data_IF_037177532362
#
_entry.id   IF_037177532362
#
_cell.length_a   1.000
_cell.length_b   1.000
_cell.length_c   1.000
_cell.angle_alpha   90.00
_cell.angle_beta   90.00
_cell.angle_gamma   90.00
#
_symmetry.space_group_name_H-M   'P 1'
#
loop_
_entity.id
_entity.type
_entity.pdbx_description
1 polymer ?
#
# COMPACT_ATOMS: atom_id res chain seq x y z
N UNK A 1 0.53 -19.93 24.04
CA UNK A 1 0.19 -19.89 22.37
C UNK A 1 1.32 -18.56 22.12
N UNK A 2 2.21 -18.25 22.12
CA UNK A 2 3.10 -17.37 22.53
C UNK A 2 4.30 -17.52 21.29
N UNK A 3 4.59 -18.88 21.40
CA UNK A 3 5.52 -19.51 20.29
C UNK A 3 5.23 -19.41 18.77
N UNK A 4 4.19 -19.58 18.26
CA UNK A 4 4.03 -19.25 17.19
C UNK A 4 3.54 -17.77 16.48
N UNK A 5 3.72 -17.38 17.30
CA UNK A 5 3.96 -15.22 16.70
C UNK A 5 5.30 -15.43 16.80
N UNK A 6 5.87 -15.36 17.12
CA UNK A 6 7.87 -15.01 17.12
C UNK A 6 8.35 -15.82 15.88
N UNK A 7 7.47 -17.38 15.65
CA UNK A 7 8.20 -18.29 14.37
C UNK A 7 8.21 -17.24 13.29
N UNK A 8 6.29 -16.67 12.83
CA UNK A 8 5.68 -15.71 12.01
C UNK A 8 6.23 -14.43 11.48
N UNK A 9 7.19 -13.44 12.67
CA UNK A 9 7.54 -13.03 12.79
C UNK A 9 9.46 -12.97 12.34
N UNK A 10 9.54 -13.87 12.18
CA UNK A 10 10.77 -14.60 11.34
C UNK A 10 11.16 -13.89 9.96
N UNK A 11 12.20 -13.15 9.77
CA UNK A 11 12.05 -12.49 8.41
C UNK A 11 12.30 -13.51 7.26
N UNK A 12 12.40 -14.77 7.91
CA UNK A 12 12.94 -15.95 6.69
C UNK A 12 11.29 -16.09 6.37
N UNK A 13 10.50 -16.25 7.35
CA UNK A 13 9.02 -16.65 6.92
C UNK A 13 8.23 -15.35 5.98
N UNK A 14 8.69 -13.99 6.13
CA UNK A 14 8.20 -12.72 5.56
C UNK A 14 8.75 -12.97 4.48
N UNK A 15 10.12 -13.37 4.28
CA UNK A 15 10.93 -13.17 2.25
C UNK A 15 10.05 -14.72 1.96
N UNK A 16 9.94 -15.87 2.45
CA UNK A 16 9.26 -16.91 1.63
C UNK A 16 7.59 -16.30 1.36
N UNK A 17 6.92 -15.95 2.22
CA UNK A 17 5.43 -15.38 1.83
C UNK A 17 5.35 -14.10 1.27
N UNK A 18 6.36 -13.06 0.80
CA UNK A 18 7.19 -12.56 0.14
C UNK A 18 7.49 -13.34 -1.38
N UNK A 19 8.47 -13.88 -1.30
CA UNK A 19 8.79 -14.34 -2.74
C UNK A 19 7.71 -15.51 -3.00
N UNK A 20 6.32 -15.84 -2.67
CA UNK A 20 5.32 -16.96 -3.36
C UNK A 20 4.34 -16.36 -3.25
N UNK A 21 4.35 -14.70 -2.97
CA UNK A 21 3.02 -13.87 -3.56
C UNK A 21 3.80 -12.66 -4.72
N UNK A 22 5.31 -12.53 -4.61
CA UNK A 22 5.84 -12.15 -5.80
C UNK A 22 5.90 -12.98 -7.04
N UNK A 23 6.21 -14.31 -6.54
CA UNK A 23 6.25 -15.35 -7.59
C UNK A 23 4.79 -15.60 -8.50
N UNK A 24 3.51 -15.55 -7.70
CA UNK A 24 2.26 -15.22 -7.70
C UNK A 24 1.82 -14.01 -8.22
N UNK A 25 2.28 -13.16 -8.27
CA UNK A 25 2.18 -11.55 -9.23
C UNK A 25 2.90 -11.78 -10.50
N UNK A 26 3.91 -12.68 -10.85
CA UNK A 26 4.60 -12.37 -12.03
C UNK A 26 4.17 -13.77 -12.82
N UNK A 27 3.43 -14.12 -12.33
CA UNK A 27 2.94 -15.69 -13.12
C UNK A 27 1.06 -14.98 -13.62
N UNK A 28 0.76 -14.27 -12.58
CA UNK A 28 -0.55 -13.29 -13.22
C UNK A 28 -0.50 -12.56 -13.73
N UNK A 29 0.60 -11.68 -14.59
CA UNK A 29 0.99 -10.43 -15.18
C UNK A 29 0.50 -10.69 -16.96
N UNK A 30 -0.51 -10.87 -17.34
CA UNK A 30 -0.36 -11.99 -18.48
C UNK A 30 -1.67 -11.36 -19.63
N UNK A 31 -2.38 -9.95 -19.34
CA UNK A 31 -2.91 -9.27 -20.55
C UNK A 31 -3.11 -8.16 -19.85
N UNK A 32 -2.25 -7.04 -20.74
CA UNK A 32 -2.70 -5.50 -21.50
C UNK A 32 -1.60 -4.82 -21.87
N UNK A 33 -1.57 -5.52 -23.33
CA UNK A 33 -0.86 -4.57 -24.41
C UNK A 33 -2.36 -3.93 -25.46
N UNK A 34 -2.31 -2.55 -25.88
CA UNK A 34 -2.97 -2.19 -26.91
C UNK A 34 -3.88 -1.34 -27.03
N UNK A 35 -4.27 -0.34 -26.77
CA UNK A 35 -5.93 -0.03 -27.04
C UNK A 35 -5.74 1.41 -25.94
N UNK A 36 -6.26 2.27 -26.92
CA UNK A 36 -6.37 3.79 -26.77
C UNK A 36 -7.95 3.93 -25.31
N UNK A 37 -7.67 5.12 -24.92
CA UNK A 37 -9.15 5.31 -24.08
C UNK A 37 -9.06 4.59 -22.38
N UNK A 38 -8.86 5.34 -21.48
CA UNK A 38 -9.52 5.46 -20.26
C UNK A 38 -9.05 3.94 -19.46
N UNK A 39 -8.55 3.59 -18.37
CA UNK A 39 -9.32 2.85 -17.74
C UNK A 39 -9.91 3.87 -16.79
N UNK A 40 -11.28 3.13 -16.56
CA UNK A 40 -12.24 3.85 -15.78
C UNK A 40 -11.57 3.80 -14.84
N UNK A 41 -11.61 5.25 -14.00
CA UNK A 41 -10.90 5.60 -12.70
C UNK A 41 -12.28 4.31 -11.77
N UNK A 42 -11.17 3.86 -10.83
CA UNK A 42 -11.59 2.84 -9.83
C UNK A 42 -12.57 3.99 -8.72
N UNK A 43 -13.71 3.40 -8.98
CA UNK A 43 -14.75 3.78 -8.41
C UNK A 43 -14.20 4.62 -6.50
N UNK A 44 -14.85 5.77 -6.26
CA UNK A 44 -14.20 5.84 -4.86
C UNK A 44 -14.79 5.32 -3.73
N UNK A 45 -15.47 4.39 -4.03
CA UNK A 45 -15.67 2.85 -2.86
C UNK A 45 -14.73 2.02 -3.34
N UNK A 46 -14.14 2.16 -4.29
CA UNK A 46 -13.03 0.60 -4.43
C UNK A 46 -11.78 1.49 -3.84
N UNK A 47 -11.43 2.57 -3.77
CA UNK A 47 -10.23 3.21 -3.14
C UNK A 47 -10.06 3.27 -1.84
N UNK A 48 -11.60 3.32 -1.11
CA UNK A 48 -12.40 3.05 0.24
C UNK A 48 -11.56 1.63 0.50
N UNK A 49 -12.03 1.04 0.14
CA UNK A 49 -12.34 -0.57 0.28
C UNK A 49 -10.82 -1.13 0.13
N UNK A 50 -9.92 -0.80 -0.72
CA UNK A 50 -8.42 -0.77 -0.84
C UNK A 50 -7.80 -0.20 0.74
N UNK A 51 -8.45 0.65 0.78
CA UNK A 51 -7.82 1.62 2.29
C UNK A 51 -8.13 1.00 3.26
N UNK A 52 -9.07 0.47 3.55
CA UNK A 52 -9.88 -0.35 4.41
C UNK A 52 -9.03 -1.63 4.89
N UNK A 53 -8.33 -2.36 4.07
CA UNK A 53 -7.40 -3.29 3.69
C UNK A 53 -6.32 -3.20 4.51
N UNK A 54 -5.47 -2.05 4.29
CA UNK A 54 -4.31 -1.38 4.69
C UNK A 54 -4.47 -1.68 6.50
N UNK A 55 -3.79 -2.23 7.43
CA UNK A 55 -3.99 -2.53 8.86
C UNK A 55 -3.11 -1.31 9.55
N UNK A 56 -3.56 -1.04 10.48
CA UNK A 56 -2.86 0.08 11.30
C UNK A 56 -1.57 0.00 11.66
N UNK A 57 -0.87 -0.86 11.56
CA UNK A 57 0.90 -0.91 11.65
C UNK A 57 1.45 -0.41 10.49
N UNK A 58 0.88 -0.54 9.24
CA UNK A 58 0.96 -0.07 7.94
C UNK A 58 0.81 1.49 7.92
N UNK A 59 -0.23 2.03 8.75
CA UNK A 59 -0.21 3.18 8.63
C UNK A 59 0.46 4.48 9.37
N UNK A 60 1.36 3.29 10.40
CA UNK A 60 2.34 3.89 11.15
C UNK A 60 3.58 4.39 10.53
N UNK A 61 3.61 3.14 9.59
CA UNK A 61 5.07 3.31 9.00
C UNK A 61 5.00 4.28 8.02
N UNK A 62 4.00 4.54 6.99
CA UNK A 62 3.00 5.71 6.11
C UNK A 62 3.59 7.29 6.86
N UNK A 63 3.15 7.03 8.45
CA UNK A 63 2.77 7.88 9.04
C UNK A 63 4.44 9.02 9.76
N UNK A 64 5.45 7.89 9.70
CA UNK A 64 6.68 7.83 10.18
C UNK A 64 7.61 8.58 8.91
N UNK A 65 7.08 7.70 7.59
CA UNK A 65 7.83 8.24 6.22
C UNK A 65 7.39 9.76 6.02
N UNK A 66 6.24 10.12 6.34
CA UNK A 66 5.56 11.37 6.23
C UNK A 66 6.24 12.44 7.05
N UNK A 67 6.65 11.96 8.62
CA UNK A 67 7.15 12.69 9.43
C UNK A 67 8.34 13.10 9.04
N UNK A 68 9.35 11.87 8.38
CA UNK A 68 10.77 12.29 7.90
C UNK A 68 10.92 12.89 6.85
N UNK A 69 9.89 13.52 5.92
CA UNK A 69 9.77 14.26 4.76
C UNK A 69 9.75 13.29 3.56
N UNK A 70 9.54 12.18 3.43
CA UNK A 70 10.17 11.36 2.45
C UNK A 70 8.18 10.70 1.70
N UNK A 71 7.40 11.74 1.38
CA UNK A 71 6.67 11.43 0.55
C UNK A 71 6.51 10.71 -0.23
N UNK A 72 7.34 10.57 -1.05
CA UNK A 72 7.37 9.28 -2.37
C UNK A 72 7.81 7.93 -1.94
N UNK A 73 8.82 7.72 -0.73
CA UNK A 73 7.86 6.16 -0.11
C UNK A 73 7.08 6.31 0.25
N UNK A 74 6.00 6.87 1.34
CA UNK A 74 5.22 6.77 1.70
C UNK A 74 4.28 6.63 0.84
N UNK A 75 4.06 7.01 -0.47
CA UNK A 75 2.91 6.64 -1.74
C UNK A 75 3.54 5.40 -1.82
N UNK A 76 4.62 4.79 -2.32
CA UNK A 76 5.06 3.60 -2.35
C UNK A 76 4.64 2.50 -1.76
N UNK A 77 4.60 2.66 -0.20
CA UNK A 77 4.20 1.89 1.10
C UNK A 77 2.65 1.51 0.28
N UNK A 78 2.07 2.71 0.47
CA UNK A 78 0.69 2.36 0.29
C UNK A 78 0.39 2.19 -1.01
N UNK A 79 1.19 2.00 -2.04
CA UNK A 79 0.78 1.08 -3.49
C UNK A 79 0.96 0.01 -3.35
N UNK A 80 2.00 -0.71 -2.72
CA UNK A 80 2.31 -1.87 -2.32
C UNK A 80 1.31 -2.90 -1.87
N UNK A 81 0.63 -2.17 -0.38
CA UNK A 81 -0.37 -2.33 -0.19
C UNK A 81 -1.70 -2.85 -0.62
N UNK A 82 -2.02 -1.56 -1.26
CA UNK A 82 -3.33 -1.10 -2.00
C UNK A 82 -3.28 -1.70 -3.28
N UNK A 83 -2.40 -1.90 -4.26
CA UNK A 83 -2.46 -2.03 -5.19
C UNK A 83 -2.59 -1.01 -6.52
N UNK A 84 -2.92 0.37 -5.48
CA UNK A 84 -3.60 1.62 -6.23
C UNK A 84 -2.80 2.27 -7.24
N UNK A 85 -3.32 3.02 -8.23
CA UNK A 85 -2.73 3.86 -8.91
C UNK A 85 -1.73 4.47 -8.66
N UNK A 86 -0.93 4.91 -9.26
CA UNK A 86 0.03 6.18 -8.77
C UNK A 86 -0.63 7.54 -8.38
N UNK A 87 -1.91 8.28 -9.13
CA UNK A 87 -2.96 9.66 -8.93
C UNK A 87 -3.33 9.22 -7.74
N UNK A 88 -4.34 7.71 -7.26
CA UNK A 88 -5.02 7.79 -5.99
C UNK A 88 -4.22 7.55 -4.69
N UNK A 89 -2.69 6.51 -4.99
CA UNK A 89 -2.02 7.16 -3.94
C UNK A 89 -1.66 7.82 -3.55
N UNK A 90 -1.14 9.14 -4.40
CA UNK A 90 -0.86 10.37 -4.10
C UNK A 90 -2.01 11.05 -3.49
N UNK A 91 -3.04 10.79 -4.04
CA UNK A 91 -3.94 11.70 -2.83
C UNK A 91 -4.88 11.22 -2.02
N UNK A 92 -4.55 10.11 -1.75
CA UNK A 92 -4.79 9.44 -0.40
C UNK A 92 -3.53 10.00 0.29
N UNK A 93 -2.66 9.77 0.03
CA UNK A 93 -1.24 10.35 1.01
C UNK A 93 -1.52 11.99 1.61
N UNK A 94 -1.86 12.46 0.40
CA UNK A 94 -1.81 13.58 0.54
C UNK A 94 -3.38 14.27 1.38
N UNK A 95 -4.54 13.86 1.73
CA UNK A 95 -5.13 13.76 2.13
C UNK A 95 -5.19 13.39 3.64
N UNK A 96 -4.23 12.44 3.61
CA UNK A 96 -3.59 12.14 5.20
C UNK A 96 -2.82 13.50 5.78
N UNK A 97 -1.59 13.90 4.71
CA UNK A 97 -0.68 14.70 5.32
C UNK A 97 -1.66 15.82 5.90
N UNK A 98 -2.57 16.01 4.98
CA UNK A 98 -3.30 17.36 5.35
C UNK A 98 -4.37 17.27 6.77
N UNK A 99 -4.95 15.77 6.81
CA UNK A 99 -5.30 15.82 8.17
C UNK A 99 -4.55 15.95 9.10
N UNK A 100 -3.47 15.28 9.11
CA UNK A 100 -2.31 15.19 10.49
C UNK A 100 -1.57 17.12 10.69
N UNK A 101 -1.45 17.78 9.51
CA UNK A 101 -0.91 18.95 9.33
C UNK A 101 -2.34 19.90 10.18
N UNK A 102 -2.89 19.59 9.92
CA UNK A 102 -4.31 20.18 11.20
C UNK A 102 -4.62 20.24 12.47
N UNK A 103 -3.93 18.93 12.79
CA UNK A 103 -3.89 18.35 14.21
C UNK A 103 -2.54 18.60 14.97
N UNK A 104 -1.26 19.34 14.02
CA UNK A 104 -0.35 19.25 14.43
C UNK A 104 0.35 21.12 14.64
N UNK A 105 -1.72 21.34 14.66
CA UNK A 105 -1.19 22.95 14.66
C UNK A 105 -2.24 23.61 15.90
#
# INVERSE_FOLDING_TARGET
MEDYLDKILHPEVLFTLFGVFVLGQITAGGRRKAGSLSPTPPTPEEIKAALKKVTLSKWMEIDAELDARKKIQAIKLLREVTGLGLKDSKEAIEARQRQRDMRHH
#
